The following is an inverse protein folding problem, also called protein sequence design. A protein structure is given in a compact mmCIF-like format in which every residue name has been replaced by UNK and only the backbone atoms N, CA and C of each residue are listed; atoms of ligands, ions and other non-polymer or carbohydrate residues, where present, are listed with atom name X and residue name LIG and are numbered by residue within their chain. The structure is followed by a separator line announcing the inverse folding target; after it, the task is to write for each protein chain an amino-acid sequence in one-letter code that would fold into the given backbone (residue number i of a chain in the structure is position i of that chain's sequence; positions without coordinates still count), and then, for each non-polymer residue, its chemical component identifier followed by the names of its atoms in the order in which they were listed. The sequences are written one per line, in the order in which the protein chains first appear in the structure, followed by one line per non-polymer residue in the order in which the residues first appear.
data_IF_552976068043
#
_entry.id   IF_552976068043
#
_cell.length_a   1.000
_cell.length_b   1.000
_cell.length_c   1.000
_cell.angle_alpha   90.00
_cell.angle_beta   90.00
_cell.angle_gamma   90.00
#
_symmetry.space_group_name_H-M   'P 1'
#
loop_
_entity.id
_entity.type
_entity.pdbx_description
1 polymer ?
#
# COMPACT_ATOMS: atom_id res chain seq x y z
N UNK A 1 -24.23 -28.90 -9.05
CA UNK A 1 -23.97 -27.73 -10.20
C UNK A 1 -23.44 -26.62 -8.60
N UNK A 2 -22.57 -26.30 -8.30
CA UNK A 2 -22.11 -25.02 -7.14
C UNK A 2 -22.72 -23.56 -8.64
N UNK A 3 -23.84 -22.79 -7.15
CA UNK A 3 -24.00 -21.18 -8.29
C UNK A 3 -23.06 -20.83 -7.61
N UNK A 4 -22.06 -19.85 -8.54
CA UNK A 4 -21.30 -19.00 -8.38
C UNK A 4 -21.65 -17.57 -8.15
N UNK A 5 -22.09 -17.05 -7.11
CA UNK A 5 -22.35 -15.94 -6.65
C UNK A 5 -21.97 -14.56 -6.58
N UNK A 6 -21.75 -13.29 -6.65
CA UNK A 6 -21.12 -11.99 -6.44
C UNK A 6 -22.05 -11.00 -6.09
N UNK A 7 -21.40 -10.26 -5.09
CA UNK A 7 -22.55 -9.52 -4.51
C UNK A 7 -21.35 -8.03 -3.95
N UNK A 8 -21.68 -6.73 -3.94
CA UNK A 8 -21.07 -5.70 -3.24
C UNK A 8 -21.02 -6.03 -1.56
N UNK A 9 -20.32 -6.04 -0.70
CA UNK A 9 -20.29 -6.14 0.72
C UNK A 9 -20.81 -7.48 1.10
N UNK A 10 -20.62 -8.52 0.42
CA UNK A 10 -20.81 -10.11 0.80
C UNK A 10 -20.39 -10.68 1.78
N UNK A 11 -19.48 -9.47 2.58
CA UNK A 11 -18.45 -9.98 3.73
C UNK A 11 -19.45 -9.42 4.68
N UNK A 12 -20.59 -8.80 4.85
CA UNK A 12 -21.52 -8.15 5.74
C UNK A 12 -22.42 -9.11 5.78
N UNK A 13 -23.07 -9.56 4.42
CA UNK A 13 -24.20 -10.30 4.77
C UNK A 13 -23.83 -11.95 4.88
N UNK A 14 -23.00 -12.46 4.46
CA UNK A 14 -22.89 -14.03 4.28
C UNK A 14 -21.83 -14.14 5.05
N UNK A 15 -21.51 -15.07 6.78
CA UNK A 15 -20.64 -15.63 7.03
C UNK A 15 -19.81 -16.44 6.89
N UNK A 16 -19.26 -17.05 5.93
CA UNK A 16 -18.36 -17.56 4.90
C UNK A 16 -17.67 -16.93 4.34
N UNK A 17 -18.18 -15.50 3.76
CA UNK A 17 -17.25 -14.33 3.06
C UNK A 17 -16.44 -13.61 3.80
N UNK A 18 -17.68 -13.25 4.91
CA UNK A 18 -16.80 -12.62 5.87
C UNK A 18 -15.84 -13.36 7.11
N UNK A 19 -16.34 -14.56 7.35
CA UNK A 19 -14.59 -15.84 7.38
C UNK A 19 -13.68 -15.41 6.68
N UNK A 20 -13.78 -15.01 5.21
CA UNK A 20 -12.56 -15.50 4.17
C UNK A 20 -12.04 -13.79 4.92
N UNK A 21 -12.89 -12.64 4.50
CA UNK A 21 -12.26 -11.18 4.49
C UNK A 21 -11.55 -11.05 6.10
N UNK A 22 -12.22 -12.14 7.16
CA UNK A 22 -11.03 -12.17 8.30
C UNK A 22 -9.85 -12.01 8.37
N UNK A 23 -9.90 -13.70 7.27
CA UNK A 23 -8.31 -14.38 7.21
C UNK A 23 -7.53 -13.13 6.34
N UNK A 24 -8.42 -12.52 5.63
CA UNK A 24 -7.52 -12.17 4.28
C UNK A 24 -7.11 -10.84 5.11
N UNK A 25 -7.63 -10.14 5.95
CA UNK A 25 -7.71 -8.89 6.43
C UNK A 25 -6.11 -9.11 7.64
N UNK A 26 -6.32 -10.48 8.45
CA UNK A 26 -5.09 -11.08 9.60
C UNK A 26 -3.80 -11.02 8.65
N UNK A 27 -4.31 -11.78 7.92
CA UNK A 27 -2.43 -12.04 7.03
C UNK A 27 -2.08 -10.79 6.02
N UNK A 28 -2.85 -9.23 5.76
CA UNK A 28 -2.59 -8.48 5.30
C UNK A 28 -1.61 -7.84 6.25
N UNK A 29 -2.30 -7.56 7.45
CA UNK A 29 -1.49 -6.98 8.90
C UNK A 29 -1.01 -7.23 8.98
N UNK A 30 -0.48 -8.64 9.25
CA UNK A 30 1.16 -9.21 9.38
C UNK A 30 2.03 -9.26 8.28
N UNK A 31 1.54 -8.95 7.13
CA UNK A 31 2.06 -8.98 5.90
C UNK A 31 2.55 -7.33 5.98
N UNK A 32 2.06 -6.25 6.58
CA UNK A 32 2.28 -4.89 7.09
C UNK A 32 3.51 -4.90 8.13
N UNK A 33 3.04 -5.55 9.15
CA UNK A 33 4.16 -6.02 10.35
C UNK A 33 5.81 -5.91 9.87
N UNK A 34 5.51 -7.13 8.62
CA UNK A 34 7.09 -7.56 7.85
C UNK A 34 7.94 -6.73 7.46
N UNK A 35 7.44 -5.69 7.26
CA UNK A 35 7.29 -4.82 5.83
C UNK A 35 8.09 -3.94 6.45
N UNK A 36 7.40 -3.59 7.71
CA UNK A 36 7.99 -2.84 9.06
C UNK A 36 9.09 -3.04 9.93
N UNK A 37 9.30 -4.14 9.89
CA UNK A 37 10.54 -5.19 10.46
C UNK A 37 11.76 -4.63 9.49
N UNK A 38 11.20 -4.65 8.00
CA UNK A 38 12.68 -4.47 7.11
C UNK A 38 12.93 -2.81 7.12
N UNK A 39 11.77 -1.98 6.69
CA UNK A 39 11.89 -0.52 6.87
C UNK A 39 11.64 -0.01 7.41
N UNK A 40 11.30 0.06 8.94
CA UNK A 40 10.59 0.73 9.79
C UNK A 40 9.36 1.16 9.89
N UNK A 41 8.96 2.19 10.39
CA UNK A 41 7.59 2.58 10.17
C UNK A 41 6.92 3.18 8.97
N UNK A 42 6.28 1.83 8.11
CA UNK A 42 5.81 2.28 6.97
C UNK A 42 4.17 2.69 6.81
N UNK A 43 4.04 2.81 8.02
CA UNK A 43 2.24 3.14 8.52
C UNK A 43 1.03 2.07 8.11
N UNK A 44 0.10 2.21 7.50
CA UNK A 44 -0.83 1.44 7.26
C UNK A 44 -0.69 0.49 5.67
N UNK A 45 -0.05 1.12 5.02
CA UNK A 45 0.06 1.32 3.59
C UNK A 45 -0.94 1.72 2.97
N UNK A 46 -2.10 2.64 3.03
CA UNK A 46 -2.95 3.40 2.48
C UNK A 46 -2.29 4.66 2.51
N UNK A 47 -2.28 5.24 1.09
CA UNK A 47 -2.58 7.03 0.85
C UNK A 47 -3.47 7.87 1.82
N UNK A 48 -3.89 7.51 2.29
CA UNK A 48 -5.12 8.29 3.66
C UNK A 48 -4.05 8.50 4.51
N UNK A 49 -3.04 7.31 4.59
CA UNK A 49 -2.20 7.64 5.87
C UNK A 49 -0.59 8.80 5.61
N UNK A 50 -1.00 9.40 6.90
CA UNK A 50 0.34 10.75 7.04
C UNK A 50 2.03 9.69 6.81
N UNK A 51 1.70 8.61 8.01
CA UNK A 51 2.95 7.54 8.04
C UNK A 51 3.35 7.06 6.75
N UNK A 52 2.62 6.80 5.77
CA UNK A 52 2.86 5.82 4.54
C UNK A 52 3.49 6.59 4.02
N UNK A 53 2.51 8.16 3.56
CA UNK A 53 3.08 9.00 2.47
C UNK A 53 4.14 9.70 2.83
N UNK A 54 4.75 9.91 4.14
CA UNK A 54 6.08 10.03 5.17
C UNK A 54 7.13 9.43 4.08
N UNK A 55 6.92 7.93 4.71
CA UNK A 55 8.10 7.04 4.66
C UNK A 55 8.46 7.03 3.09
N UNK A 56 7.25 6.97 2.24
CA UNK A 56 7.43 6.81 0.57
C UNK A 56 7.88 7.96 0.29
N UNK A 57 7.63 9.22 1.06
CA UNK A 57 8.23 10.58 0.27
C UNK A 57 10.08 10.03 1.00
N UNK A 58 10.34 10.17 1.89
CA UNK A 58 11.72 10.03 2.38
C UNK A 58 12.34 9.22 1.79
N UNK A 59 12.09 7.83 1.47
CA UNK A 59 12.62 6.80 0.89
C UNK A 59 12.87 7.22 -0.78
N UNK A 60 12.06 7.55 -1.65
CA UNK A 60 12.23 8.23 -2.97
C UNK A 60 13.36 9.51 -3.08
N UNK A 61 13.41 10.47 -1.61
CA UNK A 61 14.08 11.37 -1.80
C UNK A 61 15.37 11.25 -1.71
N UNK A 62 15.35 9.75 -0.74
CA UNK A 62 17.31 9.51 -0.77
C UNK A 62 17.33 8.42 -1.18
N UNK A 63 16.90 7.50 -2.05
CA UNK A 63 17.39 6.38 -3.08
C UNK A 63 17.04 6.71 -4.72
N UNK A 64 16.22 7.87 -4.90
CA UNK A 64 15.63 8.57 -5.98
C UNK A 64 14.70 7.09 -6.53
N UNK A 65 14.15 6.13 -6.36
CA UNK A 65 13.54 5.26 -6.79
C UNK A 65 12.60 4.41 -5.36
N UNK A 66 11.25 3.77 -5.53
CA UNK A 66 10.18 3.33 -4.50
C UNK A 66 10.57 2.29 -4.24
N UNK A 67 10.40 1.42 -3.01
CA UNK A 67 11.05 0.59 -1.97
C UNK A 67 9.86 -0.46 -2.78
N UNK A 68 10.65 -1.75 -2.68
CA UNK A 68 10.38 -2.81 -3.43
C UNK A 68 8.79 -2.88 -3.14
N UNK A 69 8.30 -3.00 -1.58
CA UNK A 69 6.97 -3.19 -1.33
C UNK A 69 5.87 -2.13 -1.64
N UNK A 70 6.32 -1.47 -2.40
CA UNK A 70 4.99 -0.11 -3.52
C UNK A 70 4.91 -0.32 -4.46
N UNK A 71 3.73 -0.32 -4.19
CA UNK A 71 3.05 -0.24 -5.57
C UNK A 71 3.30 0.94 -6.88
N UNK A 72 3.93 0.19 -7.99
CA UNK A 72 4.51 1.38 -8.56
C UNK A 72 3.07 2.33 -9.50
N UNK A 73 2.17 1.73 -9.79
CA UNK A 73 1.14 2.38 -11.09
C UNK A 73 -0.15 3.11 -9.67
N UNK A 74 0.22 3.09 -8.44
CA UNK A 74 -0.26 4.10 -7.35
C UNK A 74 -0.41 5.39 -8.14
N UNK A 75 -1.07 6.16 -8.14
CA UNK A 75 -0.66 8.09 -8.36
C UNK A 75 -0.08 8.39 -7.38
N UNK A 76 -0.34 8.02 -5.78
CA UNK A 76 0.51 8.74 -4.86
C UNK A 76 2.36 8.49 -5.10
N UNK A 77 2.58 6.87 -5.65
CA UNK A 77 3.61 6.68 -5.70
C UNK A 77 4.35 7.11 -7.47
N UNK A 78 3.53 7.35 -7.86
CA UNK A 78 3.79 8.07 -9.43
C UNK A 78 4.05 8.92 -8.89
N UNK A 79 3.53 10.12 -8.73
CA UNK A 79 3.09 11.32 -8.43
C UNK A 79 5.01 11.88 -7.30
N UNK A 80 5.28 10.85 -6.41
CA UNK A 80 6.74 11.15 -5.78
C UNK A 80 8.00 11.22 -6.58
N UNK A 81 7.72 9.75 -7.67
CA UNK A 81 8.91 9.55 -8.54
C UNK A 81 8.86 10.84 -9.75
N UNK A 82 7.66 11.53 -10.01
CA UNK A 82 7.92 12.87 -11.44
C UNK A 82 8.37 13.94 -10.45
N UNK A 83 7.93 14.39 -9.24
CA UNK A 83 8.04 15.58 -8.22
C UNK A 83 9.94 15.11 -8.30
N UNK A 84 10.13 14.16 -7.10
CA UNK A 84 11.56 14.21 -7.64
C UNK A 84 12.71 14.45 -8.41
N UNK A 85 12.59 13.34 -9.67
CA UNK A 85 12.77 13.76 -11.08
C UNK A 85 12.66 15.29 -11.66
N UNK A 86 11.58 16.11 -11.68
CA UNK A 86 11.42 17.53 -11.60
C UNK A 86 12.81 18.37 -10.69
N UNK A 87 12.46 17.89 -9.35
CA UNK A 87 13.57 19.04 -8.68
C UNK A 87 14.98 18.48 -8.93
N UNK A 88 14.99 17.54 -9.25
CA UNK A 88 16.72 17.20 -9.61
C UNK A 88 17.18 17.98 -10.74
N UNK A 89 16.17 18.25 -11.52
CA UNK A 89 16.30 19.17 -12.85
C UNK A 89 16.69 20.55 -13.13
N UNK A 90 15.90 20.73 -11.94
CA UNK A 90 15.69 22.78 -11.35
C UNK A 90 16.99 22.82 -10.86
N UNK A 91 17.93 22.17 -10.46
CA UNK A 91 19.43 22.45 -10.02
C UNK A 91 20.64 22.65 -10.70
N UNK A 92 20.28 22.52 -11.95
CA UNK A 92 21.45 22.74 -13.22
C UNK A 92 21.15 24.28 -14.04
#
# INVERSE_FOLDING_TARGET
MYKRQAQHRADDEHAIVGAASIVAKVERDRRVEAIADEYGEVGSGYPSDGTTREFLREYVRDHGILPDCARKSWSTCADLVAAHEQSSLGDF
#
